data_IF_914045516888
#
_entry.id   IF_914045516888
#
_cell.length_a   1.000
_cell.length_b   1.000
_cell.length_c   1.000
_cell.angle_alpha   90.00
_cell.angle_beta   90.00
_cell.angle_gamma   90.00
#
_symmetry.space_group_name_H-M   'P 1'
#
loop_
_entity.id
_entity.type
_entity.pdbx_description
1 polymer ?
#
# COMPACT_ATOMS: atom_id res chain seq x y z
N UNK A 1 -14.31 -17.90 6.30
CA UNK A 1 -14.55 -17.23 5.01
C UNK A 1 -15.54 -18.04 3.74
N UNK A 2 -16.16 -17.90 3.24
CA UNK A 2 -16.50 -18.15 1.82
C UNK A 2 -15.26 -18.12 0.93
N UNK A 3 -15.16 -18.87 -0.08
CA UNK A 3 -13.93 -18.72 -0.63
C UNK A 3 -13.83 -17.43 -2.01
N UNK A 4 -14.89 -16.82 -1.98
CA UNK A 4 -15.31 -15.87 -2.99
C UNK A 4 -15.26 -14.13 -2.18
N UNK A 5 -15.02 -14.45 -0.38
CA UNK A 5 -14.72 -13.14 0.36
C UNK A 5 -13.36 -13.00 0.61
N UNK A 6 -12.53 -14.08 -0.09
CA UNK A 6 -10.81 -14.26 0.43
C UNK A 6 -10.05 -13.42 -0.86
N UNK A 7 -9.00 -12.74 -0.04
CA UNK A 7 -8.22 -11.87 -1.20
C UNK A 7 -8.00 -13.12 -2.17
N UNK A 8 -7.47 -12.43 -3.14
CA UNK A 8 -6.67 -13.30 -4.87
C UNK A 8 -5.01 -12.40 -4.37
N UNK A 9 -4.29 -13.04 -4.85
CA UNK A 9 -2.73 -12.66 -5.13
C UNK A 9 -2.47 -12.84 -5.79
N UNK A 10 -1.66 -11.76 -6.56
CA UNK A 10 -0.88 -11.83 -7.79
C UNK A 10 0.79 -11.46 -7.56
N UNK A 11 1.66 -12.34 -7.90
CA UNK A 11 3.14 -12.74 -7.50
C UNK A 11 3.54 -12.07 -9.00
N UNK A 12 3.83 -10.48 -8.34
CA UNK A 12 5.18 -10.31 -9.64
C UNK A 12 6.57 -10.03 -8.94
N UNK A 13 7.03 -10.89 -9.56
CA UNK A 13 8.54 -11.16 -9.78
C UNK A 13 9.46 -9.45 -9.76
N UNK A 14 10.57 -9.53 -9.60
CA UNK A 14 11.41 -7.94 -9.13
C UNK A 14 11.34 -7.50 -10.24
N UNK A 15 11.21 -5.85 -9.98
CA UNK A 15 11.27 -4.71 -11.14
C UNK A 15 12.30 -4.93 -11.86
N UNK A 16 12.21 -4.07 -13.23
CA UNK A 16 13.69 -3.75 -14.23
C UNK A 16 14.85 -2.93 -13.29
N UNK A 17 16.14 -3.40 -13.81
CA UNK A 17 17.09 -1.93 -12.97
C UNK A 17 17.89 -2.03 -14.13
N UNK A 18 18.01 -0.89 -14.48
CA UNK A 18 17.38 0.44 -13.84
C UNK A 18 15.74 0.62 -13.72
N UNK A 19 15.27 0.55 -12.29
CA UNK A 19 13.76 0.79 -12.42
C UNK A 19 13.38 2.52 -13.17
N UNK A 20 11.91 2.07 -13.90
CA UNK A 20 11.30 4.24 -14.75
C UNK A 20 9.77 3.44 -14.65
N UNK A 21 9.13 4.53 -14.48
CA UNK A 21 7.86 4.03 -14.70
C UNK A 21 7.12 3.47 -16.09
N UNK A 22 8.07 3.80 -17.08
CA UNK A 22 7.71 3.12 -18.90
C UNK A 22 8.22 1.88 -18.74
N UNK A 23 9.19 1.57 -17.58
CA UNK A 23 9.85 -0.01 -17.63
C UNK A 23 8.63 -0.77 -16.83
N UNK A 24 8.23 -0.29 -15.90
CA UNK A 24 7.58 -0.40 -14.68
C UNK A 24 6.04 -1.17 -15.25
N UNK A 25 5.61 -0.21 -16.41
CA UNK A 25 4.55 -0.30 -16.99
C UNK A 25 4.91 -1.46 -17.64
N UNK A 26 5.84 -1.11 -18.51
CA UNK A 26 6.47 -2.32 -19.71
C UNK A 26 5.48 -4.14 -18.82
N UNK A 27 6.43 -4.06 -17.93
CA UNK A 27 7.01 -5.64 -17.01
C UNK A 27 5.76 -5.98 -16.15
N UNK A 28 4.86 -4.96 -15.79
CA UNK A 28 3.92 -5.45 -15.15
C UNK A 28 2.28 -5.21 -15.58
N UNK A 29 2.56 -4.55 -16.39
CA UNK A 29 0.58 -4.10 -17.28
C UNK A 29 0.52 -5.51 -17.73
N UNK A 30 0.58 -6.15 -18.21
CA UNK A 30 -0.20 -7.49 -18.68
C UNK A 30 -0.55 -8.39 -17.49
N UNK A 31 0.19 -8.47 -16.39
CA UNK A 31 -0.33 -9.52 -15.53
C UNK A 31 -1.18 -9.04 -14.58
N UNK A 32 -1.18 -7.60 -13.93
CA UNK A 32 -2.28 -6.87 -13.69
C UNK A 32 -3.33 -6.69 -14.49
N UNK A 33 -3.43 -6.42 -15.91
CA UNK A 33 -4.59 -6.41 -16.58
C UNK A 33 -5.45 -7.91 -16.28
N UNK A 34 -4.25 -9.15 -16.54
CA UNK A 34 -5.00 -10.15 -16.71
C UNK A 34 -5.68 -10.48 -14.91
N UNK A 35 -4.90 -9.62 -13.95
CA UNK A 35 -5.45 -10.06 -12.78
C UNK A 35 -7.07 -9.38 -11.90
N UNK A 36 -6.66 -8.04 -12.46
CA UNK A 36 -8.10 -7.14 -12.46
C UNK A 36 -9.09 -7.68 -13.69
N UNK A 37 -8.96 -7.92 -14.58
CA UNK A 37 -10.00 -8.28 -15.44
C UNK A 37 -10.94 -10.03 -15.10
N UNK A 38 -9.99 -10.61 -14.22
CA UNK A 38 -10.49 -12.05 -13.59
C UNK A 38 -11.18 -12.06 -12.57
N UNK A 39 -11.04 -10.39 -12.24
CA UNK A 39 -11.54 -10.60 -10.57
C UNK A 39 -12.87 -9.10 -10.80
N UNK A 40 -12.72 -8.33 -12.08
CA UNK A 40 -14.35 -7.93 -11.91
C UNK A 40 -15.20 -8.92 -12.46
N UNK A 41 -15.96 -8.56 -11.08
CA UNK A 41 -17.50 -9.47 -11.19
C UNK A 41 -18.78 -8.45 -11.10
N UNK A 42 -19.84 -8.85 -11.72
CA UNK A 42 -21.06 -8.15 -11.30
C UNK A 42 -21.65 -8.38 -10.57
N UNK A 43 -21.17 -9.35 -9.49
CA UNK A 43 -22.51 -9.57 -8.46
C UNK A 43 -21.36 -9.30 -7.00
N UNK A 44 -20.47 -8.32 -7.32
CA UNK A 44 -19.90 -8.11 -6.09
C UNK A 44 -18.46 -7.67 -6.57
N UNK A 45 -17.79 -6.91 -4.87
CA UNK A 45 -16.36 -6.09 -5.05
C UNK A 45 -15.09 -8.10 -4.59
N UNK A 46 -14.05 -7.57 -5.01
CA UNK A 46 -13.01 -8.36 -5.31
C UNK A 46 -11.89 -7.66 -4.37
N UNK A 47 -10.83 -8.83 -3.66
CA UNK A 47 -10.26 -7.90 -3.15
C UNK A 47 -8.61 -9.02 -3.88
N UNK A 48 -7.24 -7.96 -4.04
CA UNK A 48 -6.33 -8.16 -4.52
C UNK A 48 -4.86 -7.30 -3.77
N UNK A 49 -4.04 -8.74 -3.84
CA UNK A 49 -2.68 -8.01 -3.14
C UNK A 49 -2.17 -8.60 -4.34
N UNK A 50 -1.64 -7.62 -4.44
CA UNK A 50 -0.10 -7.44 -5.52
C UNK A 50 1.16 -7.38 -4.69
N UNK A 51 1.53 -8.51 -4.72
CA UNK A 51 3.02 -8.90 -3.97
C UNK A 51 4.08 -8.72 -4.91
N UNK A 52 5.06 -7.96 -4.86
CA UNK A 52 6.16 -7.82 -5.77
C UNK A 52 7.51 -8.43 -5.02
N UNK A 53 7.96 -8.98 -5.41
CA UNK A 53 9.13 -9.69 -4.86
C UNK A 53 10.17 -8.75 -5.09
N UNK A 54 11.01 -7.87 -4.12
CA UNK A 54 11.86 -6.77 -4.60
C UNK A 54 13.27 -7.20 -2.97
N UNK A 55 14.55 -6.82 -3.75
CA UNK A 55 15.77 -7.00 -2.70
C UNK A 55 15.83 -5.88 -2.07
N UNK A 56 14.88 -5.01 -1.45
CA UNK A 56 14.93 -3.66 -0.93
C UNK A 56 15.42 -3.54 0.36
N UNK A 57 16.07 -4.20 1.24
CA UNK A 57 16.46 -4.05 2.83
C UNK A 57 17.45 -4.63 3.22
N UNK A 58 18.72 -3.56 3.25
CA UNK A 58 19.90 -3.51 3.29
C UNK A 58 19.85 -3.78 5.03
N UNK A 59 21.00 -4.24 5.11
CA UNK A 59 21.91 -4.73 6.58
C UNK A 59 21.93 -5.92 6.88
N UNK A 60 22.89 -5.91 7.82
CA UNK A 60 23.17 -7.85 7.72
C UNK A 60 22.23 -8.34 8.74
N UNK A 61 21.57 -7.13 10.13
CA UNK A 61 21.28 -7.84 11.14
C UNK A 61 19.35 -7.74 11.08
N UNK A 62 18.86 -8.68 11.38
CA UNK A 62 17.45 -8.38 11.13
C UNK A 62 16.99 -6.68 11.86
N UNK A 63 17.72 -6.11 13.14
CA UNK A 63 17.58 -5.05 13.56
C UNK A 63 17.74 -3.77 13.00
N UNK A 64 18.55 -3.76 12.18
CA UNK A 64 19.43 -2.73 11.35
C UNK A 64 18.93 -2.55 9.83
N UNK A 65 18.24 -3.33 9.28
CA UNK A 65 17.27 -3.00 8.22
C UNK A 65 16.79 -1.49 7.75
N UNK A 66 17.24 -1.45 6.86
CA UNK A 66 17.07 0.33 6.16
C UNK A 66 16.80 -0.17 5.00
N UNK A 67 16.23 0.46 4.05
CA UNK A 67 15.67 0.93 2.45
C UNK A 67 16.04 2.27 1.98
N UNK A 68 15.93 1.85 0.72
CA UNK A 68 15.93 3.16 0.09
C UNK A 68 14.66 4.16 0.01
N UNK A 69 14.21 5.08 0.33
CA UNK A 69 12.66 5.87 0.24
C UNK A 69 12.36 5.85 -1.09
N UNK A 70 13.44 6.61 -1.60
CA UNK A 70 13.52 6.62 -3.28
C UNK A 70 12.92 5.77 -3.72
N UNK A 71 13.91 4.61 -4.20
CA UNK A 71 13.35 3.21 -4.50
C UNK A 71 11.87 3.09 -4.57
N UNK A 72 11.90 2.54 -2.92
CA UNK A 72 10.56 2.07 -2.95
C UNK A 72 9.26 2.73 -2.60
N UNK A 73 9.50 4.15 -2.63
CA UNK A 73 8.10 4.90 -2.61
C UNK A 73 7.84 4.52 -4.51
N UNK A 74 8.86 5.17 -4.88
CA UNK A 74 8.60 5.28 -6.62
C UNK A 74 7.61 3.73 -6.94
N UNK A 75 8.44 2.37 -6.78
CA UNK A 75 8.03 0.99 -6.81
C UNK A 75 6.48 1.20 -6.61
N UNK A 76 6.32 1.03 -5.56
CA UNK A 76 4.99 1.33 -4.82
C UNK A 76 3.79 2.45 -5.82
N UNK A 77 4.03 3.84 -6.11
CA UNK A 77 3.47 4.49 -6.88
C UNK A 77 3.80 3.75 -8.41
N UNK A 78 4.58 3.20 -8.61
CA UNK A 78 4.62 3.00 -10.03
C UNK A 78 3.16 1.43 -10.11
N UNK A 79 3.35 0.89 -9.30
CA UNK A 79 2.44 -0.56 -9.35
C UNK A 79 1.24 0.29 -9.26
N UNK A 80 0.58 1.20 -8.67
CA UNK A 80 -0.73 1.74 -8.02
C UNK A 80 -1.39 2.49 -9.29
N UNK A 81 -0.05 3.19 -10.04
CA UNK A 81 -0.51 3.91 -11.34
C UNK A 81 -0.98 2.94 -12.66
N UNK A 82 -0.10 1.89 -12.46
CA UNK A 82 -0.67 0.53 -13.71
C UNK A 82 -2.12 0.10 -13.22
N UNK A 83 -2.40 -0.30 -11.43
CA UNK A 83 -3.60 -0.36 -11.25
C UNK A 83 -4.59 0.46 -11.69
N UNK A 84 -4.11 1.34 -11.46
CA UNK A 84 -5.41 2.91 -12.15
C UNK A 84 -5.98 3.11 -13.13
N UNK A 85 -4.78 3.11 -14.02
CA UNK A 85 -4.50 2.75 -15.43
C UNK A 85 -5.79 1.87 -15.65
N UNK A 86 -4.70 0.71 -15.76
CA UNK A 86 -5.91 -0.97 -16.18
C UNK A 86 -7.68 -0.92 -15.35
N UNK A 87 -7.52 -0.29 -14.40
CA UNK A 87 -8.73 -0.23 -13.52
C UNK A 87 -9.71 0.73 -14.68
N UNK A 88 -9.19 1.87 -15.25
CA UNK A 88 -9.77 2.57 -15.53
C UNK A 88 -10.07 2.32 -16.98
N UNK A 89 -9.38 1.71 -17.99
CA UNK A 89 -9.70 1.40 -18.88
C UNK A 89 -10.51 0.36 -18.95
N UNK A 90 -10.96 -0.38 -17.90
CA UNK A 90 -11.01 -1.72 -17.81
C UNK A 90 -12.61 -1.35 -17.47
N UNK A 91 -13.13 -0.18 -16.80
CA UNK A 91 -14.00 0.50 -16.06
C UNK A 91 -14.22 -0.54 -14.80
N UNK A 92 -13.32 -0.35 -14.00
CA UNK A 92 -13.22 -0.87 -12.59
C UNK A 92 -13.21 0.14 -11.64
N UNK A 93 -13.93 -0.27 -10.22
CA UNK A 93 -13.93 0.86 -9.36
C UNK A 93 -12.73 0.29 -8.05
N UNK A 94 -11.88 1.04 -7.65
CA UNK A 94 -10.62 0.77 -6.65
C UNK A 94 -10.78 1.19 -5.16
N UNK A 95 -12.01 1.56 -4.85
CA UNK A 95 -12.07 2.03 -4.05
C UNK A 95 -12.58 1.07 -3.26
N UNK A 96 -12.19 0.98 -1.84
CA UNK A 96 -12.89 -0.29 -0.32
C UNK A 96 -14.50 -0.19 -0.66
N UNK A 97 -14.41 -0.98 -0.67
CA UNK A 97 -16.28 -1.57 -0.87
C UNK A 97 -17.07 -1.09 -1.73
N UNK A 98 -16.09 -0.69 -2.88
CA UNK A 98 -16.75 -0.21 -4.19
C UNK A 98 -18.03 -0.76 -4.80
N UNK A 99 -18.09 -2.37 -4.13
CA UNK A 99 -19.35 -2.78 -4.55
C UNK A 99 -19.34 -3.71 -5.97
N UNK A 100 -20.60 -3.86 -6.54
CA UNK A 100 -20.04 -5.01 -8.30
C UNK A 100 -19.19 -3.88 -8.67
N UNK A 101 -18.42 -4.99 -9.98
CA UNK A 101 -17.42 -4.79 -10.67
C UNK A 101 -16.33 -3.62 -9.90
N UNK A 102 -16.29 -3.53 -8.64
CA UNK A 102 -14.97 -3.30 -8.25
C UNK A 102 -13.50 -3.72 -7.80
N UNK A 103 -12.47 -4.20 -7.70
CA UNK A 103 -11.31 -4.35 -7.62
C UNK A 103 -10.46 -3.74 -6.13
N UNK A 104 -10.73 -4.15 -4.90
CA UNK A 104 -10.14 -3.57 -4.14
C UNK A 104 -8.20 -3.91 -3.84
N UNK A 105 -7.53 -3.29 -4.57
CA UNK A 105 -6.06 -3.62 -4.78
C UNK A 105 -5.38 -3.00 -3.87
N UNK A 106 -4.43 -3.84 -3.30
CA UNK A 106 -3.78 -3.28 -2.06
C UNK A 106 -1.83 -3.84 -2.66
N UNK A 107 -0.36 -3.05 -2.68
CA UNK A 107 0.52 -3.77 -2.70
C UNK A 107 1.24 -3.89 -1.62
N UNK A 108 1.94 -4.80 -1.53
CA UNK A 108 3.03 -5.70 -0.67
C UNK A 108 4.31 -5.74 -1.25
N UNK A 109 5.37 -5.04 -0.47
CA UNK A 109 6.92 -5.33 -1.28
C UNK A 109 7.30 -6.78 0.03
N UNK A 110 7.83 -7.51 -0.68
CA UNK A 110 8.25 -8.97 -0.17
C UNK A 110 9.63 -8.43 -0.22
N UNK A 111 10.65 -8.51 0.70
CA UNK A 111 11.98 -8.85 0.44
C UNK A 111 12.52 -9.98 0.52
N UNK A 112 12.88 -10.63 -1.14
CA UNK A 112 13.91 -11.38 -1.72
C UNK A 112 14.89 -10.80 -2.63
N UNK A 113 16.12 -12.05 -2.22
CA UNK A 113 17.11 -12.07 -3.44
C UNK A 113 16.98 -13.38 -3.86
N UNK A 114 17.37 -13.33 -5.34
CA UNK A 114 17.18 -14.36 -6.00
C UNK A 114 18.65 -15.37 -5.53
N UNK A 115 19.17 -15.23 -4.86
CA UNK A 115 20.49 -16.11 -4.40
C UNK A 115 20.41 -16.45 -2.50
N UNK A 116 19.23 -15.91 -1.89
CA UNK A 116 18.75 -16.99 -1.09
C UNK A 116 17.93 -18.12 -0.90
N UNK A 117 18.84 -18.82 -0.55
CA UNK A 117 18.09 -20.53 -0.74
C UNK A 117 17.58 -21.02 0.75
N UNK A 118 16.87 -21.45 0.35
CA UNK A 118 16.13 -22.44 1.48
C UNK A 118 16.10 -23.71 1.85
N UNK A 119 17.06 -24.28 2.75
CA UNK A 119 17.19 -25.31 3.04
C UNK A 119 16.24 -26.52 3.15
N UNK A 120 16.00 -27.74 3.15
CA UNK A 120 14.98 -28.87 3.23
C UNK A 120 14.31 -28.87 4.33
N UNK A 121 15.31 -28.72 5.58
CA UNK A 121 14.60 -28.50 6.52
C UNK A 121 14.10 -27.27 6.78
N UNK A 122 14.35 -25.95 6.30
CA UNK A 122 13.92 -24.90 6.85
C UNK A 122 12.40 -25.03 6.49
N UNK A 123 11.75 -24.38 7.87
CA UNK A 123 10.58 -23.74 8.51
C UNK A 123 9.77 -22.78 8.31
N UNK A 124 9.53 -22.17 7.25
CA UNK A 124 8.65 -20.86 7.33
C UNK A 124 7.75 -20.71 8.39
N UNK A 125 8.47 -18.91 9.04
CA UNK A 125 7.88 -18.98 10.39
C UNK A 125 7.42 -17.25 10.34
N UNK A 126 7.01 -16.76 11.12
CA UNK A 126 6.83 -15.43 10.93
C UNK A 126 7.70 -14.85 11.75
N UNK A 127 8.87 -13.77 11.03
CA UNK A 127 9.85 -13.41 11.62
C UNK A 127 9.76 -12.10 11.44
N UNK A 128 9.44 -10.61 12.40
CA UNK A 128 9.84 -9.70 12.87
C UNK A 128 11.14 -9.22 12.54
N UNK A 129 11.15 -8.24 11.73
CA UNK A 129 12.61 -7.18 11.64
C UNK A 129 12.04 -5.55 11.80
N UNK A 130 12.69 -4.78 11.73
CA UNK A 130 12.85 -3.77 12.54
C UNK A 130 12.03 -2.41 11.71
N UNK A 131 10.77 -3.25 10.54
CA UNK A 131 10.63 -2.38 9.58
C UNK A 131 9.11 -3.00 9.07
N UNK A 132 8.30 -2.58 8.53
CA UNK A 132 7.34 -3.05 8.00
C UNK A 132 7.07 -3.92 7.09
N UNK A 133 8.84 -4.12 5.73
CA UNK A 133 8.41 -4.97 4.82
C UNK A 133 9.05 -6.28 5.17
N UNK A 134 8.34 -7.01 4.95
CA UNK A 134 8.18 -8.30 5.10
C UNK A 134 9.44 -9.39 4.27
N UNK A 135 10.08 -10.20 5.03
CA UNK A 135 10.53 -11.44 3.75
C UNK A 135 9.46 -12.50 3.03
N UNK A 136 9.80 -13.04 2.13
CA UNK A 136 8.64 -14.03 1.47
C UNK A 136 8.36 -15.24 2.66
N UNK A 137 8.91 -15.82 3.09
CA UNK A 137 8.91 -16.74 4.32
C UNK A 137 7.54 -16.55 5.44
N UNK A 138 7.83 -14.93 5.80
CA UNK A 138 7.12 -14.33 6.57
C UNK A 138 5.70 -14.26 6.04
N UNK A 139 5.72 -13.72 4.33
CA UNK A 139 4.41 -13.61 3.57
C UNK A 139 4.18 -14.98 3.48
N UNK A 140 4.45 -16.06 2.91
CA UNK A 140 3.61 -17.36 3.11
C UNK A 140 3.03 -17.78 4.28
N UNK A 141 3.88 -17.96 5.77
CA UNK A 141 3.35 -17.99 6.64
C UNK A 141 1.95 -17.13 7.18
N UNK A 142 2.24 -15.83 7.13
CA UNK A 142 0.92 -14.76 7.33
C UNK A 142 0.01 -14.34 6.05
N UNK A 143 0.05 -14.66 5.19
CA UNK A 143 -0.75 -14.30 4.26
C UNK A 143 -1.58 -15.31 3.65
N UNK A 144 -2.82 -15.65 3.83
CA UNK A 144 -3.38 -16.93 3.40
C UNK A 144 -4.95 -17.02 4.31
N UNK A 145 -5.74 -17.90 3.80
CA UNK A 145 -5.99 -18.62 2.55
C UNK A 145 -6.31 -17.53 1.54
N UNK A 146 -5.56 -17.92 0.19
CA UNK A 146 -6.27 -17.13 -0.99
C UNK A 146 -7.46 -17.26 -1.96
N UNK A 147 -8.07 -16.65 -2.29
CA UNK A 147 -9.26 -16.95 -3.37
C UNK A 147 -8.46 -17.68 -4.75
N UNK A 148 -7.58 -16.92 -5.44
CA UNK A 148 -6.69 -17.41 -6.77
C UNK A 148 -5.52 -16.57 -6.11
N UNK A 149 -4.57 -17.38 -6.55
CA UNK A 149 -3.00 -17.05 -6.87
C UNK A 149 -2.36 -16.71 -8.22
N UNK A 150 -2.46 -15.80 -9.49
CA UNK A 150 -1.90 -15.15 -9.96
C UNK A 150 -0.43 -15.16 -10.20
N UNK A 151 0.23 -16.16 -11.22
CA UNK A 151 1.51 -16.03 -11.22
C UNK A 151 1.89 -15.63 -13.16
N UNK A 152 3.35 -14.81 -12.99
CA UNK A 152 3.95 -14.72 -14.26
C UNK A 152 4.34 -15.35 -15.06
N UNK A 153 3.89 -16.17 -15.91
CA UNK A 153 4.73 -16.75 -17.40
C UNK A 153 6.15 -16.51 -17.78
N UNK A 154 7.11 -16.18 -16.84
CA UNK A 154 8.58 -15.86 -17.18
C UNK A 154 9.32 -17.29 -16.51
N UNK A 155 10.10 -17.29 -16.48
CA UNK A 155 11.32 -17.98 -15.83
C UNK A 155 11.31 -17.59 -14.29
N UNK A 156 11.68 -16.33 -13.86
CA UNK A 156 11.79 -15.46 -12.96
C UNK A 156 10.53 -15.50 -12.42
N UNK A 157 9.58 -15.58 -12.70
CA UNK A 157 8.43 -15.38 -12.15
C UNK A 157 7.76 -16.44 -12.08
N UNK A 158 7.39 -17.35 -12.27
CA UNK A 158 8.26 -19.10 -12.22
C UNK A 158 9.07 -19.66 -10.84
N UNK A 159 10.27 -19.07 -11.14
CA UNK A 159 11.16 -19.31 -9.90
C UNK A 159 10.15 -18.57 -8.43
N UNK A 160 9.61 -17.40 -8.73
CA UNK A 160 9.52 -16.46 -7.65
C UNK A 160 7.90 -17.10 -7.09
N UNK A 161 7.01 -17.87 -7.78
CA UNK A 161 5.83 -18.53 -7.57
C UNK A 161 6.09 -19.99 -7.11
N UNK A 162 7.30 -20.75 -7.79
CA UNK A 162 7.44 -22.10 -6.87
C UNK A 162 7.94 -21.72 -5.47
N UNK A 163 9.03 -21.07 -5.36
CA UNK A 163 9.70 -20.45 -3.81
C UNK A 163 8.75 -20.42 -3.09
N UNK A 164 7.50 -19.62 -3.16
CA UNK A 164 6.26 -19.16 -2.79
C UNK A 164 5.60 -20.54 -2.31
N UNK A 165 5.33 -21.60 -2.93
CA UNK A 165 4.30 -22.47 -2.71
C UNK A 165 5.30 -23.34 -2.10
N UNK A 166 6.23 -23.86 -1.93
CA UNK A 166 7.01 -24.16 -1.33
C UNK A 166 7.48 -23.88 0.51
N UNK A 167 7.02 -22.57 0.59
CA UNK A 167 6.85 -21.71 1.93
C UNK A 167 5.56 -21.97 2.41
N UNK A 168 4.47 -21.93 1.37
CA UNK A 168 3.18 -21.76 1.88
C UNK A 168 2.85 -23.15 2.08
N UNK A 169 3.66 -24.05 1.58
CA UNK A 169 2.85 -25.44 1.74
C UNK A 169 2.32 -26.05 3.53
N UNK A 170 1.28 -26.50 3.66
CA UNK A 170 0.65 -26.88 4.52
C UNK A 170 -0.36 -25.52 5.21
N UNK A 171 -0.36 -24.43 4.85
CA UNK A 171 -0.91 -23.20 4.80
C UNK A 171 -2.54 -23.47 4.52
N UNK A 172 -2.54 -23.28 3.37
CA UNK A 172 -3.49 -23.70 2.71
C UNK A 172 -3.81 -24.93 1.69
N UNK A 173 -4.58 -25.75 1.71
CA UNK A 173 -5.27 -26.65 0.55
C UNK A 173 -5.50 -26.08 -0.83
N UNK A 174 -4.48 -25.77 -1.91
CA UNK A 174 -4.89 -24.99 -3.07
C UNK A 174 -5.07 -26.33 -4.19
N UNK A 175 -6.78 -25.76 -4.66
CA UNK A 175 -7.38 -26.66 -6.10
C UNK A 175 -6.13 -26.28 -7.45
N UNK A 176 -5.97 -26.75 -8.34
CA UNK A 176 -5.30 -26.19 -9.35
C UNK A 176 -6.28 -25.55 -10.09
N UNK A 177 -7.49 -24.80 -10.11
CA UNK A 177 -8.26 -24.13 -10.14
C UNK A 177 -8.22 -22.99 -9.74
N UNK A 178 -7.51 -23.05 -8.62
CA UNK A 178 -6.96 -21.07 -7.88
C UNK A 178 -5.81 -20.78 -8.56
N UNK A 179 -4.78 -21.72 -9.06
CA UNK A 179 -3.27 -20.99 -9.48
C UNK A 179 -3.53 -20.52 -11.24
N UNK A 180 -3.53 -19.62 -11.13
CA UNK A 180 -3.65 -19.27 -12.83
C UNK A 180 -2.51 -18.59 -12.96
N UNK A 181 -1.77 -18.93 -13.91
CA UNK A 181 -1.04 -18.63 -14.89
C UNK A 181 -1.18 -17.29 -15.61
N UNK A 182 -0.52 -15.99 -15.40
CA UNK A 182 -1.27 -14.76 -16.47
C UNK A 182 0.37 -14.24 -17.65
N UNK A 183 0.01 -13.68 -18.34
CA UNK A 183 1.31 -13.08 -19.29
C UNK A 183 1.80 -12.41 -18.31
N UNK A 184 3.49 -12.05 -18.56
CA UNK A 184 3.99 -11.86 -18.32
C UNK A 184 5.04 -9.88 -19.26
N UNK A 185 4.94 -8.82 -18.67
CA UNK A 185 5.68 -8.15 -19.61
C UNK A 185 7.20 -8.39 -19.39
N UNK A 186 7.54 -7.55 -20.36
CA UNK A 186 9.18 -7.12 -21.02
C UNK A 186 9.93 -6.97 -19.56
N UNK A 187 11.04 -7.33 -19.35
CA UNK A 187 11.82 -6.68 -18.13
C UNK A 187 13.25 -7.27 -18.75
N UNK A 188 13.90 -5.96 -18.32
CA UNK A 188 15.35 -5.81 -18.44
C UNK A 188 16.13 -5.69 -17.06
N UNK A 189 17.17 -6.16 -17.26
CA UNK A 189 18.39 -5.86 -16.22
C UNK A 189 19.82 -5.84 -17.31
N UNK A 190 19.56 -4.09 -16.97
CA UNK A 190 20.95 -3.96 -17.62
C UNK A 190 22.48 -3.77 -16.36
N UNK A 191 22.81 -5.20 -16.39
CA UNK A 191 24.43 -4.98 -15.40
C UNK A 191 25.24 -4.03 -15.74
N UNK A 192 25.84 -3.65 -14.31
CA UNK A 192 26.64 -2.37 -14.74
C UNK A 192 27.45 -2.17 -16.27
N UNK A 193 27.75 -1.69 -17.47
CA UNK A 193 28.73 -1.82 -17.96
C UNK A 193 30.03 -0.76 -17.30
N UNK A 194 31.08 -1.93 -17.49
CA UNK A 194 31.94 -1.11 -16.84
C UNK A 194 32.45 -0.79 -15.32
N UNK A 195 33.63 -0.34 -14.75
CA UNK A 195 34.50 0.18 -13.37
C UNK A 195 33.79 1.35 -13.06
N UNK A 196 32.42 1.58 -13.53
CA UNK A 196 31.68 2.91 -12.52
C UNK A 196 31.06 1.89 -11.36
N UNK A 197 31.44 2.49 -10.36
CA UNK A 197 30.28 2.26 -9.29
C UNK A 197 29.15 3.22 -9.94
N UNK A 198 27.85 2.30 -9.76
CA UNK A 198 26.39 2.60 -9.50
C UNK A 198 26.63 3.66 -8.18
N UNK A 199 25.91 4.83 -7.98
CA UNK A 199 25.97 5.06 -6.74
C UNK A 199 24.92 4.37 -5.34
N UNK A 200 25.56 3.64 -4.59
CA UNK A 200 24.85 3.26 -3.60
C UNK A 200 23.31 3.84 -3.17
N UNK A 201 22.21 3.33 -3.22
CA UNK A 201 21.09 3.93 -2.93
C UNK A 201 21.29 4.52 -1.39
N UNK A 202 20.94 6.02 -1.40
CA UNK A 202 20.73 7.11 -0.16
C UNK A 202 19.81 5.56 0.42
N UNK A 203 20.24 5.41 1.67
CA UNK A 203 19.64 4.43 2.99
C UNK A 203 19.05 5.59 4.17
N UNK A 204 17.66 5.47 4.02
CA UNK A 204 16.52 5.47 5.26
C UNK A 204 16.34 4.56 5.71
N UNK A 205 16.98 5.29 7.34
CA UNK A 205 16.55 4.51 8.76
C UNK A 205 15.15 4.86 8.56
N UNK A 206 14.46 3.77 9.18
CA UNK A 206 12.87 4.12 9.88
C UNK A 206 13.09 5.35 11.40
N UNK A 207 12.03 5.54 11.67
CA UNK A 207 11.41 6.78 12.63
C UNK A 207 10.52 5.91 13.62
N UNK A 208 11.00 6.35 14.68
CA UNK A 208 9.47 5.80 15.71
C UNK A 208 8.00 6.76 15.46
N UNK A 209 7.84 7.70 15.01
CA UNK A 209 6.49 8.23 15.25
C UNK A 209 6.61 9.04 13.48
N UNK A 210 5.96 8.37 12.73
CA UNK A 210 5.83 9.06 11.44
C UNK A 210 4.50 9.24 11.49
N UNK A 211 4.06 10.62 10.84
CA UNK A 211 2.36 11.45 10.36
C UNK A 211 2.21 11.96 9.49
N UNK A 212 1.06 11.83 8.67
CA UNK A 212 0.54 12.35 7.42
C UNK A 212 -0.72 12.63 7.89
N UNK A 213 -1.09 13.65 6.83
CA UNK A 213 -2.89 14.07 7.05
C UNK A 213 -3.13 13.93 5.62
N UNK A 214 -4.72 13.37 5.66
CA UNK A 214 -5.65 13.96 4.40
C UNK A 214 -7.08 13.39 4.41
N UNK A 215 -7.86 13.27 3.72
CA UNK A 215 -9.52 12.90 3.53
C UNK A 215 -9.61 11.64 3.48
N UNK A 216 -8.98 11.02 2.71
CA UNK A 216 -9.39 9.63 2.63
C UNK A 216 -10.79 9.00 2.74
N UNK A 217 -11.67 9.90 1.56
CA UNK A 217 -12.56 10.02 1.10
C UNK A 217 -13.10 8.77 0.32
N UNK A 218 -13.55 7.49 0.25
CA UNK A 218 -13.56 6.50 -0.89
C UNK A 218 -12.46 6.38 -1.31
N UNK A 219 -11.43 5.38 0.04
CA UNK A 219 -10.50 5.03 -0.12
C UNK A 219 -9.90 4.20 -1.31
N UNK A 220 -9.14 5.06 -2.46
CA UNK A 220 -8.67 4.50 -3.83
C UNK A 220 -7.50 4.37 -3.98
N UNK A 221 -6.67 4.45 -4.86
CA UNK A 221 -5.18 3.56 -4.87
C UNK A 221 -4.16 5.03 -4.71
N UNK A 222 -4.56 6.09 -5.33
CA UNK A 222 -3.79 7.72 -4.58
C UNK A 222 -3.66 7.68 -2.63
N UNK A 223 -4.87 6.83 -2.00
CA UNK A 223 -4.27 7.35 -0.48
C UNK A 223 -3.78 6.02 -0.37
N UNK A 224 -3.86 4.88 -1.08
CA UNK A 224 -3.02 3.81 -1.10
C UNK A 224 -1.84 3.79 -0.81
N UNK A 225 -1.75 4.03 -2.15
CA UNK A 225 0.26 4.77 -2.05
C UNK A 225 0.69 5.56 -0.87
N UNK A 226 -0.25 6.63 -0.84
CA UNK A 226 0.11 7.20 0.56
C UNK A 226 0.59 6.84 1.76
N UNK A 227 -0.60 6.15 1.90
CA UNK A 227 -0.25 5.08 3.83
C UNK A 227 0.42 3.57 3.33
N UNK A 228 0.54 3.40 2.21
CA UNK A 228 1.88 2.18 2.14
C UNK A 228 3.13 3.12 2.74
N UNK A 229 3.11 3.96 1.67
CA UNK A 229 5.09 4.62 0.92
C UNK A 229 4.78 5.08 2.54
N UNK A 230 4.30 5.99 3.46
CA UNK A 230 4.49 6.18 4.53
C UNK A 230 4.80 5.01 6.38
N UNK A 231 3.99 4.26 5.61
CA UNK A 231 4.46 2.69 6.68
C UNK A 231 5.48 2.71 6.55
N UNK A 232 6.32 2.71 5.54
CA UNK A 232 7.86 1.95 5.31
C UNK A 232 8.90 2.74 6.34
N UNK A 233 8.51 4.09 6.34
CA UNK A 233 9.42 5.02 7.51
C UNK A 233 9.43 4.51 9.64
N UNK A 234 8.49 3.59 9.40
CA UNK A 234 7.76 2.96 10.59
C UNK A 234 9.20 2.17 11.46
N UNK A 235 9.90 2.28 12.30
CA UNK A 235 11.22 1.84 12.82
C UNK A 235 10.06 0.79 14.18
N UNK A 236 9.94 -0.20 13.47
CA UNK A 236 9.20 -1.46 14.44
C UNK A 236 9.94 -1.73 15.53
N UNK A 237 9.92 -1.70 16.53
CA UNK A 237 10.42 -2.00 17.67
C UNK A 237 10.44 -3.68 18.04
N UNK A 238 11.31 -4.40 19.00
CA UNK A 238 11.15 -5.33 19.59
C UNK A 238 10.42 -5.93 20.21
N UNK A 239 9.23 -6.98 20.40
CA UNK A 239 8.50 -7.35 21.34
C UNK A 239 9.18 -7.82 22.59
N UNK A 240 10.01 -8.16 22.56
CA UNK A 240 11.25 -8.74 23.28
C UNK A 240 11.89 -7.55 24.32
N UNK A 241 11.90 -6.47 23.58
CA UNK A 241 12.86 -5.35 24.23
C UNK A 241 11.67 -5.12 25.94
N UNK A 242 12.71 -5.09 26.61
CA UNK A 242 12.33 -4.36 28.44
C UNK A 242 11.26 -3.56 28.41
N UNK A 243 11.76 -2.34 27.65
CA UNK A 243 11.17 -0.45 27.72
C UNK A 243 10.04 -0.60 26.26
N UNK A 244 10.11 -1.91 25.54
CA UNK A 244 9.30 -1.76 24.17
C UNK A 244 8.40 -0.72 24.28
N UNK A 245 8.68 0.65 23.15
CA UNK A 245 7.24 1.72 22.99
C UNK A 245 7.24 1.46 21.89
N UNK A 246 5.78 1.16 21.29
CA UNK A 246 5.50 1.45 20.34
C UNK A 246 5.54 2.15 18.81
N UNK A 247 6.44 2.10 17.74
CA UNK A 247 6.32 2.81 16.84
C UNK A 247 4.93 3.47 16.46
N UNK A 248 5.00 4.77 15.90
CA UNK A 248 3.39 5.20 16.36
C UNK A 248 3.44 5.88 14.74
N UNK A 249 1.96 5.92 14.16
CA UNK A 249 1.74 6.34 12.69
C UNK A 249 0.51 7.03 13.13
N UNK A 250 1.13 8.17 12.89
CA UNK A 250 -0.18 9.48 13.47
C UNK A 250 -0.77 9.59 11.69
N UNK A 251 -2.16 9.36 11.97
CA UNK A 251 -3.29 9.69 10.50
C UNK A 251 -4.09 10.45 10.42
N UNK A 252 -4.01 12.02 10.80
CA UNK A 252 -4.40 13.04 10.12
C UNK A 252 -6.43 13.13 9.51
N UNK A 253 -6.90 12.70 9.92
CA UNK A 253 -8.38 12.70 9.05
C UNK A 253 -9.31 13.73 9.22
N UNK A 254 -9.27 14.84 8.07
CA UNK A 254 -10.15 15.97 7.83
C UNK A 254 -11.40 15.65 8.29
N UNK A 255 -11.37 16.58 9.54
CA UNK A 255 -13.51 16.76 10.03
C UNK A 255 -13.89 17.73 9.24
N UNK A 256 -15.38 17.84 9.60
CA UNK A 256 -15.83 18.65 8.82
C UNK A 256 -15.76 19.87 8.41
N UNK A 257 -15.05 20.58 9.56
CA UNK A 257 -14.95 22.43 9.26
C UNK A 257 -14.08 22.16 7.86
N UNK A 258 -12.93 20.96 7.50
CA UNK A 258 -12.38 21.42 6.38
C UNK A 258 -13.38 21.04 5.06
N UNK A 259 -14.54 20.53 5.13
CA UNK A 259 -15.29 19.55 4.28
C UNK A 259 -16.27 20.36 3.86
N UNK A 260 -16.77 21.83 4.39
CA UNK A 260 -17.42 22.63 4.14
C UNK A 260 -17.34 23.21 2.43
N UNK A 261 -16.31 23.41 1.93
CA UNK A 261 -15.66 23.57 0.88
C UNK A 261 -16.25 22.55 -0.24
N UNK A 262 -15.96 21.82 -0.14
CA UNK A 262 -15.66 20.29 -1.14
C UNK A 262 -17.21 20.30 -1.76
N UNK A 263 -16.93 20.13 -3.43
CA UNK A 263 -18.27 19.62 -4.12
C UNK A 263 -18.48 18.33 -4.05
N UNK A 264 -20.15 18.43 -3.96
CA UNK A 264 -20.67 16.74 -3.49
C UNK A 264 -20.49 16.70 -1.39
N UNK A 265 -20.54 17.72 -1.01
CA UNK A 265 -19.66 17.66 0.42
C UNK A 265 -20.99 16.62 0.94
N UNK A 266 -21.93 16.54 0.51
CA UNK A 266 -23.14 15.52 1.41
C UNK A 266 -22.77 14.02 0.93
N UNK A 267 -22.31 13.79 0.08
CA UNK A 267 -21.92 12.40 -0.67
C UNK A 267 -20.38 12.02 0.07
N UNK A 268 -19.67 12.77 0.92
CA UNK A 268 -17.97 12.65 1.78
C UNK A 268 -18.91 11.26 2.46
N UNK A 269 -18.29 10.59 3.12
CA UNK A 269 -18.10 9.44 4.16
C UNK A 269 -18.07 10.02 5.35
N UNK A 270 -18.55 9.77 6.19
CA UNK A 270 -18.51 9.91 7.48
C UNK A 270 -17.06 9.73 8.21
N UNK A 271 -16.65 10.75 9.55
CA UNK A 271 -15.19 10.60 10.17
C UNK A 271 -14.98 8.99 10.18
N UNK A 272 -15.96 8.56 10.97
CA UNK A 272 -15.88 7.33 11.23
C UNK A 272 -15.48 6.34 10.26
N UNK A 273 -16.07 6.15 9.19
CA UNK A 273 -16.17 5.65 8.26
C UNK A 273 -14.76 5.66 7.66
N UNK A 274 -14.83 6.84 7.58
CA UNK A 274 -13.04 6.82 6.56
C UNK A 274 -11.77 6.52 7.71
N UNK A 275 -12.15 7.07 9.08
CA UNK A 275 -11.10 6.16 9.94
C UNK A 275 -11.02 5.03 9.86
N UNK A 276 -12.30 3.68 9.99
CA UNK A 276 -12.33 2.40 9.69
C UNK A 276 -11.69 1.95 8.43
N UNK A 277 -12.12 2.57 7.51
CA UNK A 277 -11.31 1.95 6.32
C UNK A 277 -10.02 2.40 6.05
N UNK A 278 -9.26 3.12 6.74
CA UNK A 278 -7.75 3.97 6.71
C UNK A 278 -7.13 2.27 7.70
N UNK A 279 -8.03 2.05 8.69
CA UNK A 279 -7.55 0.94 9.41
C UNK A 279 -7.47 -0.46 8.86
N UNK A 280 -8.80 -0.68 8.11
CA UNK A 280 -8.68 -2.13 7.68
C UNK A 280 -7.94 -2.44 6.48
N UNK A 281 -7.24 -1.42 5.49
CA UNK A 281 -6.35 -1.19 4.80
C UNK A 281 -5.10 -1.21 5.41
N UNK A 282 -4.54 -0.86 6.41
CA UNK A 282 -3.75 -0.73 6.92
C UNK A 282 -3.40 -2.37 8.12
N UNK A 283 -4.46 -2.96 8.04
CA UNK A 283 -4.31 -4.52 8.63
C UNK A 283 -3.69 -5.34 7.85
N UNK A 284 -4.20 -4.95 6.30
CA UNK A 284 -3.68 -6.09 5.08
C UNK A 284 -2.01 -5.54 4.50
N UNK A 285 -1.52 -4.91 5.49
CA UNK A 285 -0.02 -4.87 5.28
C UNK A 285 1.21 -4.72 6.66
N UNK A 286 -0.18 -4.31 7.61
CA UNK A 286 0.85 -4.28 8.90
C UNK A 286 0.29 -5.63 9.93
N UNK A 287 -1.31 -5.96 9.81
CA UNK A 287 -1.02 -7.49 10.53
C UNK A 287 -0.01 -8.81 10.20
N UNK A 288 0.73 -9.23 11.12
CA UNK A 288 0.93 -10.91 10.92
C UNK A 288 0.67 -11.62 11.87
N UNK A 289 -0.41 -12.59 11.12
CA UNK A 289 -0.79 -13.93 11.66
C UNK A 289 -0.49 -15.28 11.25
N UNK A 290 -0.07 -16.29 12.19
CA UNK A 290 -0.20 -17.43 11.56
C UNK A 290 -1.71 -18.49 10.89
N UNK A 291 -2.66 -17.67 11.46
CA UNK A 291 -4.11 -18.18 10.37
C UNK A 291 -4.14 -17.17 9.48
N UNK A 292 -3.55 -16.28 9.31
CA UNK A 292 -3.74 -15.23 8.26
C UNK A 292 -4.56 -14.36 8.29
N UNK A 293 -5.61 -14.40 7.29
CA UNK A 293 -6.98 -13.79 7.00
C UNK A 293 -8.32 -13.70 7.84
N UNK A 294 -7.70 -15.26 8.54
CA UNK A 294 -9.15 -15.26 9.79
C UNK A 294 -9.28 -14.80 10.60
N UNK A 295 -7.62 -13.83 11.29
CA UNK A 295 -7.97 -13.05 12.11
C UNK A 295 -7.37 -11.51 11.85
N UNK A 296 -7.44 -11.69 10.50
CA UNK A 296 -6.98 -9.70 10.11
C UNK A 296 -8.38 -9.19 9.57
N UNK A 297 -9.28 -9.74 10.00
CA UNK A 297 -10.97 -8.63 9.36
C UNK A 297 -10.72 -8.07 10.27
N UNK A 298 -10.48 -7.67 11.40
CA UNK A 298 -10.37 -6.67 12.40
C UNK A 298 -9.14 -6.46 13.16
N UNK A 299 -8.22 -5.42 13.56
CA UNK A 299 -6.75 -5.74 14.70
C UNK A 299 -7.74 -5.81 15.33
N UNK A 300 -6.63 -7.09 16.25
CA UNK A 300 -6.82 -7.54 17.41
C UNK A 300 -7.49 -6.36 18.83
N UNK A 301 -6.49 -5.49 18.68
CA UNK A 301 -6.65 -4.30 19.64
C UNK A 301 -7.14 -2.75 19.16
N UNK A 302 -8.41 -2.19 19.27
CA UNK A 302 -9.08 -1.21 18.51
C UNK A 302 -9.48 -0.23 19.81
N UNK A 303 -8.96 1.03 20.19
CA UNK A 303 -9.91 1.72 20.64
C UNK A 303 -10.71 3.01 20.39
N UNK A 304 -11.46 2.87 19.81
CA UNK A 304 -12.51 4.09 19.25
C UNK A 304 -13.34 4.80 20.14
N UNK A 305 -13.21 6.10 20.03
CA UNK A 305 -13.92 7.38 20.65
C UNK A 305 -13.91 8.52 19.80
N UNK A 306 -15.30 8.94 19.89
CA UNK A 306 -15.44 10.15 18.62
C UNK A 306 -13.77 11.38 18.59
N UNK A 307 -13.97 11.40 17.09
CA UNK A 307 -12.69 11.86 16.02
C UNK A 307 -11.19 11.02 16.82
N UNK A 308 -11.32 10.21 17.34
CA UNK A 308 -9.51 9.54 18.17
C UNK A 308 -9.98 8.18 17.57
N UNK A 309 -9.15 7.39 17.11
CA UNK A 309 -9.21 5.62 16.79
C UNK A 309 -7.54 5.50 16.71
N UNK A 310 -7.58 4.32 17.63
CA UNK A 310 -6.52 3.64 17.66
C UNK A 310 -6.49 2.14 17.45
N UNK A 311 -5.43 1.40 16.85
CA UNK A 311 -5.22 0.54 16.79
C UNK A 311 -4.01 -0.08 16.76
N UNK A 312 -3.53 -1.00 17.25
CA UNK A 312 -2.23 -1.75 17.31
C UNK A 312 -2.38 -3.03 16.63
N UNK A 313 -1.08 -3.11 16.32
CA UNK A 313 -0.74 -4.40 15.02
C UNK A 313 0.93 -5.22 15.30
N UNK A 314 0.79 -6.59 15.07
CA UNK A 314 2.42 -7.13 15.38
C UNK A 314 1.94 -6.82 16.68
N UNK A 315 1.34 -7.76 17.43
CA UNK A 315 1.27 -7.70 18.95
C UNK A 315 2.18 -6.36 19.50
N UNK A 316 1.02 -5.15 19.10
CA UNK A 316 1.64 -3.87 19.75
C UNK A 316 2.51 -3.38 19.59
N UNK A 317 3.76 -3.48 18.37
CA UNK A 317 4.54 -3.23 18.14
C UNK A 317 4.56 -1.82 17.62
N UNK A 318 3.04 -1.54 16.85
CA UNK A 318 2.51 -0.94 15.83
C UNK A 318 1.75 -0.34 16.47
N UNK A 319 1.48 0.85 16.78
CA UNK A 319 0.33 1.78 16.90
C UNK A 319 0.17 2.66 15.92
N UNK A 320 -1.56 2.34 15.22
CA UNK A 320 -1.94 3.47 14.11
C UNK A 320 -3.19 4.04 15.24
N UNK A 321 -3.07 5.57 14.90
CA UNK A 321 -3.58 6.36 15.75
C UNK A 321 -4.38 7.45 14.42
N UNK A 322 -5.76 7.47 14.27
CA UNK A 322 -6.37 8.57 13.40
C UNK A 322 -6.89 9.14 14.30
N UNK A 323 -6.95 10.41 13.64
CA UNK A 323 -7.44 11.65 14.71
C UNK A 323 -8.10 12.65 13.70
N UNK A 324 -8.89 12.94 14.65
CA UNK A 324 -10.26 13.99 13.46
C UNK A 324 -8.88 15.79 13.56
N UNK A 325 -8.54 15.78 12.28
CA UNK A 325 -8.18 17.29 11.90
C UNK A 325 -8.94 18.20 11.72
N UNK A 326 -9.14 19.52 12.68
CA UNK A 326 -10.32 20.21 12.15
C UNK A 326 -9.53 21.89 11.25
N UNK A 327 -8.25 22.00 11.63
CA UNK A 327 -7.06 22.45 10.91
C UNK A 327 -6.32 22.52 10.33
N UNK A 328 -5.45 22.87 9.14
CA UNK A 328 -4.38 22.69 8.26
C UNK A 328 -3.55 22.06 8.70
N UNK A 329 -2.82 21.91 9.94
CA UNK A 329 -1.63 21.45 10.96
C UNK A 329 -1.98 20.34 11.97
N UNK A 330 -2.80 20.16 11.76
CA UNK A 330 -4.08 19.20 13.29
C UNK A 330 -2.67 18.69 14.15
N UNK A 331 -2.31 17.38 14.42
CA UNK A 331 -1.40 16.90 15.74
C UNK A 331 -0.15 17.14 15.35
N UNK A 332 0.37 18.07 13.94
CA UNK A 332 1.99 18.16 13.75
C UNK A 332 2.59 19.21 14.60
N UNK A 333 0.77 20.22 15.14
CA UNK A 333 1.54 21.64 16.11
C UNK A 333 0.97 21.35 17.39
N UNK A 334 0.48 20.12 17.84
CA UNK A 334 0.30 20.17 18.89
C UNK A 334 0.98 18.32 20.08
N UNK A 335 1.51 17.95 18.88
CA UNK A 335 2.30 17.03 19.27
C UNK A 335 3.59 17.13 19.11
N UNK A 336 4.72 17.10 20.20
CA UNK A 336 6.00 18.02 19.64
C UNK A 336 6.53 16.27 19.28
N UNK A 337 6.58 15.35 19.69
CA UNK A 337 7.06 13.83 19.56
C UNK A 337 6.69 13.36 18.36
N UNK A 338 7.23 14.21 16.89
CA UNK A 338 6.97 13.66 15.66
C UNK A 338 8.22 13.64 14.94
N UNK A 339 8.71 13.07 14.14
CA UNK A 339 9.66 12.63 14.01
C UNK A 339 10.07 12.76 12.00
N UNK A 340 8.85 12.60 11.14
CA UNK A 340 8.23 12.36 10.35
C UNK A 340 7.23 12.81 9.72
N UNK A 341 7.32 13.71 8.62
CA UNK A 341 6.17 14.19 7.75
C UNK A 341 5.76 13.58 6.69
N UNK A 342 4.76 12.82 6.24
CA UNK A 342 4.80 12.38 4.55
C UNK A 342 3.60 13.30 4.19
N UNK A 343 4.42 14.13 3.01
CA UNK A 343 3.32 14.52 1.70
C UNK A 343 3.11 14.00 0.35
N UNK A 344 2.36 14.23 -0.01
CA UNK A 344 2.18 13.97 -1.46
C UNK A 344 2.71 15.22 -2.12
N UNK A 345 3.15 14.88 -3.59
CA UNK A 345 3.75 15.62 -4.33
C UNK A 345 2.75 17.32 -4.18
N UNK A 346 1.18 17.14 -4.47
CA UNK A 346 0.38 18.13 -4.45
C UNK A 346 0.47 18.57 -2.81
N UNK A 347 1.01 19.00 -1.42
CA UNK A 347 0.88 19.25 -0.34
C UNK A 347 2.41 19.59 0.03
N UNK A 348 3.41 19.80 -0.78
CA UNK A 348 4.70 19.77 -0.84
C UNK A 348 4.93 21.18 0.61
N UNK A 349 4.33 22.39 -0.29
CA UNK A 349 3.87 23.37 0.55
C UNK A 349 3.77 23.39 2.36
N UNK A 350 2.21 22.46 1.95
CA UNK A 350 2.38 22.43 3.70
C UNK A 350 3.29 21.86 4.43
N UNK A 351 3.86 20.87 4.16
CA UNK A 351 5.11 20.57 4.58
C UNK A 351 6.24 21.46 5.34
N UNK A 352 6.47 22.53 4.51
CA UNK A 352 6.90 23.81 5.18
C UNK A 352 6.25 24.39 6.14
N UNK A 353 4.92 25.22 5.82
CA UNK A 353 3.94 25.44 6.53
C UNK A 353 4.03 25.08 7.80
N UNK A 354 4.14 24.09 7.84
CA UNK A 354 4.42 22.58 9.72
C UNK A 354 5.54 23.13 10.29
N UNK A 355 6.57 22.96 9.06
CA UNK A 355 7.80 23.23 9.76
C UNK A 355 7.62 24.86 10.40
N UNK A 356 7.83 25.40 9.78
CA UNK A 356 7.39 27.10 10.18
C UNK A 356 6.80 27.44 11.24
N UNK A 357 6.32 26.75 11.52
CA UNK A 357 4.59 26.60 12.49
C UNK A 357 5.49 26.01 13.87
N UNK A 358 6.12 24.81 13.72
CA UNK A 358 6.90 24.11 14.82
C UNK A 358 8.39 24.97 15.09
N UNK A 359 8.89 25.52 14.14
CA UNK A 359 9.94 26.55 14.45
C UNK A 359 9.94 27.65 15.63
N UNK A 360 8.40 28.20 15.41
CA UNK A 360 7.68 29.19 15.85
C UNK A 360 7.80 28.97 17.39
N UNK A 361 7.13 27.76 17.68
CA UNK A 361 6.92 26.98 19.32
C UNK A 361 8.27 26.74 19.61
N UNK A 362 9.50 26.93 18.95
CA UNK A 362 10.62 26.40 19.66
C UNK A 362 10.72 24.67 19.53
N UNK A 363 9.88 24.06 18.70
CA UNK A 363 9.99 22.95 18.47
C UNK A 363 10.89 21.93 17.33
N UNK A 364 11.68 20.88 17.62
CA UNK A 364 12.15 20.68 16.61
C UNK A 364 11.81 20.40 15.10
N UNK A 365 11.90 20.56 13.61
CA UNK A 365 11.52 20.57 12.47
C UNK A 365 11.21 18.72 12.13
N UNK A 366 10.30 18.74 11.52
CA UNK A 366 9.79 17.82 11.04
C UNK A 366 11.00 16.83 9.78
N UNK A 367 11.14 15.71 9.82
CA UNK A 367 12.04 15.07 8.36
C UNK A 367 10.78 15.08 7.32
N UNK A 368 10.45 15.59 6.18
CA UNK A 368 9.60 15.42 5.42
C UNK A 368 10.12 15.15 4.25
N UNK A 369 9.35 13.55 3.89
CA UNK A 369 9.26 12.78 2.90
C UNK A 369 7.95 13.13 1.85
N UNK A 370 7.92 13.20 1.20
CA UNK A 370 7.31 13.15 -0.71
C UNK A 370 7.09 11.62 -1.08
N UNK A 371 6.22 12.05 -1.33
CA UNK A 371 5.56 10.51 -2.30
C UNK A 371 5.09 10.74 -3.55
N UNK A 372 5.00 10.47 -4.58
CA UNK A 372 5.14 10.45 -5.67
C UNK A 372 3.57 10.71 -5.93
N UNK A 373 3.15 11.14 -6.88
CA UNK A 373 1.78 11.48 -7.25
C UNK A 373 1.42 10.02 -8.45
N UNK A 374 0.10 9.88 -8.26
CA UNK A 374 -0.31 8.83 -9.54
C UNK A 374 -0.52 9.50 -10.80
N UNK A 375 0.16 9.19 -11.65
CA UNK A 375 0.61 10.00 -12.86
C UNK A 375 0.57 8.81 -14.20
N UNK A 376 -0.41 9.05 -15.38
CA UNK A 376 -0.53 8.47 -16.30
C UNK A 376 0.17 8.53 -17.80
N UNK A 377 0.71 9.18 -17.43
CA UNK A 377 1.45 9.85 -18.82
C UNK A 377 2.19 9.00 -19.32
N UNK A 378 3.38 8.43 -18.66
CA UNK A 378 4.30 7.53 -18.84
C UNK A 378 3.62 6.02 -18.76
N UNK A 379 2.57 5.92 -18.95
CA UNK A 379 1.99 4.53 -18.73
C UNK A 379 0.79 4.39 -19.96
N UNK A 380 0.13 5.55 -20.44
CA UNK A 380 -0.49 4.92 -21.39
C UNK A 380 -0.21 5.67 -22.67
N UNK A 381 -0.41 5.01 -24.04
CA UNK A 381 0.12 5.24 -25.10
C UNK A 381 -0.24 6.08 -25.99
N UNK A 382 0.29 7.09 -26.69
CA UNK A 382 0.23 8.26 -27.84
C UNK A 382 -1.41 8.53 -28.03
N UNK A 383 -1.90 7.32 -28.61
CA UNK A 383 -3.59 7.13 -28.75
C UNK A 383 -4.24 7.09 -27.79
N UNK A 384 -3.83 6.77 -26.66
CA UNK A 384 -5.25 6.49 -25.32
C UNK A 384 -4.86 7.66 -24.50
N UNK A 385 -4.16 8.75 -24.53
CA UNK A 385 -4.02 9.71 -24.01
C UNK A 385 -5.07 10.53 -23.23
N UNK A 386 -6.17 11.02 -24.30
CA UNK A 386 -7.56 12.04 -24.19
C UNK A 386 -8.28 11.43 -23.23
N UNK A 387 -8.89 10.16 -23.83
CA UNK A 387 -10.10 9.91 -23.04
C UNK A 387 -9.54 9.07 -22.24
N UNK A 388 -8.46 7.93 -21.76
CA UNK A 388 -8.04 7.93 -20.99
C UNK A 388 -7.57 8.32 -19.29
N UNK A 389 -6.87 9.59 -19.72
CA UNK A 389 -6.36 10.38 -18.88
C UNK A 389 -7.88 11.39 -18.37
N UNK A 390 -8.68 11.36 -19.22
CA UNK A 390 -9.94 12.12 -18.53
C UNK A 390 -10.59 11.39 -17.27
N UNK A 391 -10.42 9.91 -17.76
CA UNK A 391 -10.90 8.49 -16.73
C UNK A 391 -10.35 7.91 -15.82
N UNK A 392 -9.10 8.38 -15.66
CA UNK A 392 -8.20 7.95 -15.12
C UNK A 392 -8.44 9.13 -14.07
N UNK A 393 -7.99 10.30 -14.05
CA UNK A 393 -8.59 11.75 -13.42
C UNK A 393 -9.90 11.61 -12.60
N UNK A 394 -10.97 10.92 -13.50
CA UNK A 394 -12.16 10.98 -12.48
C UNK A 394 -12.10 9.53 -11.78
N UNK A 395 -11.45 8.56 -11.81
CA UNK A 395 -11.34 7.10 -10.87
C UNK A 395 -9.85 7.61 -10.11
N UNK A 396 -8.93 8.22 -9.91
CA UNK A 396 -8.03 8.11 -8.60
C UNK A 396 -8.75 9.65 -8.06
N UNK A 397 -9.54 10.71 -7.98
CA UNK A 397 -10.41 11.48 -7.60
C UNK A 397 -11.44 11.19 -6.92
N UNK A 398 -11.41 11.50 -5.21
CA UNK A 398 -12.93 11.27 -4.36
C UNK A 398 -13.95 12.12 -4.78
N UNK A 399 -13.72 13.54 -5.63
CA UNK A 399 -14.53 14.28 -5.89
C UNK A 399 -15.64 13.49 -7.35
N UNK A 400 -14.90 12.54 -7.85
CA UNK A 400 -15.80 12.11 -9.71
C UNK A 400 -16.16 10.94 -8.70
N UNK A 401 -15.66 9.88 -7.39
CA UNK A 401 -16.80 9.40 -6.98
C UNK A 401 -17.76 9.79 -6.37
N UNK A 402 -17.60 10.93 -5.43
CA UNK A 402 -18.81 11.88 -5.01
C UNK A 402 -19.89 12.17 -6.13
N UNK A 403 -19.50 12.98 -7.38
CA UNK A 403 -20.35 12.86 -8.50
C UNK A 403 -20.83 11.98 -9.03
N UNK A 404 -20.43 10.08 -9.26
CA UNK A 404 -21.28 9.59 -9.26
C UNK A 404 -21.95 9.08 -8.79
N UNK A 405 -21.89 9.02 -7.28
CA UNK A 405 -22.90 8.80 -6.49
C UNK A 405 -24.03 9.61 -6.27
N UNK A 406 -23.54 10.77 -6.44
CA UNK A 406 -24.87 12.08 -6.61
C UNK A 406 -25.64 11.30 -7.79
N UNK A 407 -25.28 11.69 -8.96
CA UNK A 407 -26.23 11.42 -9.83
C UNK A 407 -26.83 9.75 -10.04
N UNK A 408 -26.09 9.19 -9.65
CA UNK A 408 -26.70 7.50 -9.51
C UNK A 408 -28.01 7.32 -7.82
N UNK A 409 -28.39 8.21 -7.21
CA UNK A 409 -29.48 8.44 -6.48
C UNK A 409 -30.38 8.99 -7.54
N UNK A 410 -31.84 7.88 -7.73
CA UNK A 410 -33.05 8.40 -7.88
C UNK A 410 -33.41 9.24 -7.30
N UNK A 411 -33.73 10.83 -7.86
CA UNK A 411 -34.10 11.62 -7.38
C UNK A 411 -35.53 11.46 -6.97
N UNK A 412 -35.58 11.91 -5.34
CA UNK A 412 -36.86 12.41 -4.61
C UNK A 412 -37.18 13.67 -5.36
N UNK A 413 -37.83 13.57 -6.59
CA UNK A 413 -38.87 15.33 -6.73
C UNK A 413 -39.75 14.75 -5.74
N UNK A 414 -39.41 15.76 -4.98
CA UNK A 414 -41.17 15.92 -4.49
C UNK A 414 -41.63 16.54 -4.99
#
# INVERSE_FOLDING_TARGET
MPRDELPSLLLLPFPPDPSSRSLLNTAYRPSITAALSRLKRPNGASKLTVAVECPILHGQFLRSKTLSWTEAQALVAGIYTIISVVSAQLGIGTEIDGGPNSVDATVVMIDHNRNKRFTEDFRPAIETNNTTVIDLATFASAYHPWNYIFHVRSEVGLQFYQTYLKLAEGRQTLLQEQLIPVEGGITMHVAPQGNIPRPTPARTPGVPVVCLGGTFDYLHPGHKLLLTAAALLLKVPRKDDANMQPCTYIIGITGDELLKNKKYAEFVQSWETRARNVILFLSRILELSERGWKDTQQPRRVEERDGDVKAWFRDGTILVHCVRIQDPFGPTITVENVDALVVSGETRSGGKAVNDKRAEQGWKTLEVFEVDVLDAEDVLEEKEVTKTEENFSAKISSSAIRQQRALARPGTKI
#
